data_IF_916742163180
#
_entry.id   IF_916742163180
#
_cell.length_a   1.000
_cell.length_b   1.000
_cell.length_c   1.000
_cell.angle_alpha   90.00
_cell.angle_beta   90.00
_cell.angle_gamma   90.00
#
_symmetry.space_group_name_H-M   'P 1'
#
loop_
_entity.id
_entity.type
_entity.pdbx_description
1 polymer ?
#
# COMPACT_ATOMS: atom_id res chain seq x y z
N UNK A 1 -22.79 28.12 -4.58
CA UNK A 1 -21.83 27.07 -3.83
C UNK A 1 -22.11 26.89 -2.52
N UNK A 2 -22.74 25.71 -1.98
CA UNK A 2 -23.75 25.58 -0.63
C UNK A 2 -22.79 25.07 0.35
N UNK A 3 -21.49 24.70 0.23
CA UNK A 3 -20.15 24.58 0.89
C UNK A 3 -19.59 25.67 1.29
N UNK A 4 -19.68 26.66 0.28
CA UNK A 4 -19.22 27.89 0.64
C UNK A 4 -19.70 28.72 1.68
N UNK A 5 -20.86 28.46 1.55
CA UNK A 5 -22.50 29.40 2.83
C UNK A 5 -22.06 28.67 4.05
N UNK A 6 -22.20 27.10 4.07
CA UNK A 6 -21.95 26.42 4.73
C UNK A 6 -20.68 27.20 6.23
N UNK A 7 -19.63 26.78 5.69
CA UNK A 7 -18.27 27.21 6.03
C UNK A 7 -18.28 28.59 6.66
N UNK A 8 -18.74 29.88 6.36
CA UNK A 8 -19.11 31.13 6.02
C UNK A 8 -19.99 30.80 7.60
N UNK A 9 -21.10 30.32 7.82
CA UNK A 9 -21.86 30.45 8.70
C UNK A 9 -21.64 29.49 9.89
N UNK A 10 -20.43 28.69 9.68
CA UNK A 10 -19.57 27.67 10.79
C UNK A 10 -18.96 28.21 11.63
N UNK A 11 -18.12 29.30 10.67
CA UNK A 11 -16.42 29.92 10.63
C UNK A 11 -16.65 30.26 12.09
N UNK A 12 -17.07 30.85 12.73
CA UNK A 12 -17.21 31.74 14.50
C UNK A 12 -16.95 30.77 14.95
N UNK A 13 -17.49 29.36 15.16
CA UNK A 13 -18.01 28.11 15.95
C UNK A 13 -16.91 27.49 15.66
N UNK A 14 -16.27 27.67 14.57
CA UNK A 14 -14.69 27.01 15.01
C UNK A 14 -13.62 27.35 15.17
N UNK A 15 -12.93 26.67 16.20
CA UNK A 15 -11.29 27.11 17.28
C UNK A 15 -10.50 27.16 16.86
N UNK A 16 -9.82 28.30 16.63
CA UNK A 16 -8.53 28.63 16.58
C UNK A 16 -7.38 27.97 16.04
N UNK A 17 -7.38 26.55 16.36
CA UNK A 17 -6.49 25.70 16.43
C UNK A 17 -7.18 24.33 15.53
N UNK A 18 -8.33 24.36 15.27
CA UNK A 18 -8.63 23.61 14.06
C UNK A 18 -8.46 24.21 13.21
N UNK A 19 -8.75 25.66 12.78
CA UNK A 19 -8.66 26.14 11.43
C UNK A 19 -7.23 25.86 11.52
N UNK A 20 -6.42 25.63 11.88
CA UNK A 20 -4.65 26.36 12.07
C UNK A 20 -4.27 24.63 11.33
N UNK A 21 -5.52 23.32 11.67
CA UNK A 21 -4.63 22.25 11.99
C UNK A 21 -5.75 21.89 10.15
N UNK A 22 -6.81 22.50 9.53
CA UNK A 22 -7.46 22.66 8.79
C UNK A 22 -6.50 23.23 7.26
N UNK A 23 -5.91 24.00 7.55
CA UNK A 23 -4.53 25.20 6.93
C UNK A 23 -3.33 23.82 6.96
N UNK A 24 -2.99 24.34 7.62
CA UNK A 24 -1.85 22.82 7.53
C UNK A 24 -1.87 21.76 6.38
N UNK A 25 -3.51 21.13 7.24
CA UNK A 25 -3.85 19.95 5.95
C UNK A 25 -3.43 20.38 4.67
N UNK A 26 -4.17 21.19 4.10
CA UNK A 26 -4.43 21.94 3.02
C UNK A 26 -2.77 22.02 2.22
N UNK A 27 -2.07 23.26 3.28
CA UNK A 27 -0.64 23.41 2.67
C UNK A 27 0.05 22.15 2.40
N UNK A 28 0.32 20.88 2.76
CA UNK A 28 0.82 19.70 3.18
C UNK A 28 0.95 19.49 1.45
N UNK A 29 -0.35 19.35 1.20
CA UNK A 29 -0.58 19.24 -0.58
C UNK A 29 -0.88 20.20 -1.47
N UNK A 30 -0.96 21.72 -1.14
CA UNK A 30 -1.32 22.76 -2.17
C UNK A 30 0.42 23.33 -2.16
N UNK A 31 1.06 22.95 -1.00
CA UNK A 31 2.64 24.17 -0.75
C UNK A 31 3.50 23.06 -0.17
N UNK A 32 3.72 21.63 -0.97
CA UNK A 32 4.82 20.49 -0.21
C UNK A 32 5.91 21.14 -0.28
N UNK A 33 6.57 20.60 1.20
CA UNK A 33 7.96 21.00 1.87
C UNK A 33 8.63 19.97 1.45
N UNK A 34 8.25 18.66 1.60
CA UNK A 34 9.44 17.35 1.50
C UNK A 34 9.50 17.58 -0.23
N UNK A 35 10.53 16.18 -0.19
CA UNK A 35 10.91 16.44 -1.83
C UNK A 35 11.00 14.66 -1.41
N UNK A 36 11.48 13.86 -2.60
CA UNK A 36 11.39 12.71 -2.95
C UNK A 36 13.16 12.49 -3.97
N UNK A 37 13.60 11.61 -3.45
CA UNK A 37 14.28 10.81 -3.82
C UNK A 37 13.86 9.81 -5.46
N UNK A 38 13.83 10.23 -6.31
CA UNK A 38 12.95 9.88 -7.31
C UNK A 38 14.32 8.75 -7.94
N UNK A 39 15.68 8.57 -7.80
CA UNK A 39 16.02 7.36 -8.21
C UNK A 39 15.68 6.10 -7.29
N UNK A 40 15.84 6.23 -6.00
CA UNK A 40 15.38 5.61 -4.99
C UNK A 40 14.23 4.77 -5.44
N UNK A 41 13.16 5.70 -5.69
CA UNK A 41 11.59 4.91 -5.84
C UNK A 41 11.89 4.49 -7.07
N UNK A 42 12.54 5.14 -8.30
CA UNK A 42 12.86 4.17 -9.28
C UNK A 42 13.38 2.53 -9.64
N UNK A 43 14.09 2.66 -9.00
CA UNK A 43 15.03 1.33 -8.65
C UNK A 43 14.02 0.22 -7.12
N UNK A 44 13.25 1.16 -6.64
CA UNK A 44 12.20 0.35 -5.81
C UNK A 44 11.29 -0.71 -7.12
N UNK A 45 10.86 0.29 -7.60
CA UNK A 45 10.03 -0.01 -8.75
C UNK A 45 10.59 -0.96 -9.42
N UNK A 46 11.82 -0.42 -9.96
CA UNK A 46 12.25 -1.91 -11.05
C UNK A 46 12.33 -3.49 -9.83
N UNK A 47 13.10 -3.09 -8.53
CA UNK A 47 13.30 -4.82 -7.92
C UNK A 47 11.82 -5.13 -7.28
N UNK A 48 10.50 -4.22 -7.38
CA UNK A 48 9.08 -4.97 -7.09
C UNK A 48 8.90 -5.54 -8.67
N UNK A 49 9.17 -5.00 -9.65
CA UNK A 49 8.40 -5.19 -11.04
C UNK A 49 9.26 -6.65 -11.45
N UNK A 50 10.91 -6.23 -11.37
CA UNK A 50 12.07 -7.59 -11.80
C UNK A 50 11.47 -9.13 -10.41
N UNK A 51 10.88 -8.57 -9.45
CA UNK A 51 10.94 -9.82 -8.69
C UNK A 51 9.47 -10.31 -9.28
N UNK A 52 8.64 -9.64 -9.81
CA UNK A 52 7.34 -10.41 -10.16
C UNK A 52 7.84 -11.21 -11.42
N UNK A 53 8.79 -10.62 -12.23
CA UNK A 53 9.10 -11.40 -13.65
C UNK A 53 10.00 -12.65 -13.28
N UNK A 54 10.31 -12.88 -12.19
CA UNK A 54 11.47 -13.73 -12.23
C UNK A 54 10.82 -14.82 -11.57
N UNK A 55 9.84 -14.16 -10.19
CA UNK A 55 8.69 -15.47 -10.07
C UNK A 55 8.03 -15.98 -10.80
N UNK A 56 7.35 -15.19 -12.20
CA UNK A 56 6.68 -16.48 -13.30
C UNK A 56 7.84 -16.96 -14.23
N UNK A 57 9.14 -16.61 -14.15
CA UNK A 57 9.67 -17.47 -14.80
C UNK A 57 9.93 -18.73 -13.96
N UNK A 58 10.03 -18.29 -12.92
CA UNK A 58 10.71 -19.67 -11.70
C UNK A 58 9.36 -20.68 -11.97
N UNK A 59 8.61 -20.40 -12.05
CA UNK A 59 6.58 -20.46 -11.61
C UNK A 59 6.41 -21.76 -12.88
N UNK A 60 6.93 -21.24 -14.17
CA UNK A 60 6.57 -21.65 -15.81
C UNK A 60 5.17 -21.39 -15.89
N UNK A 61 4.89 -20.02 -15.35
CA UNK A 61 3.01 -19.96 -15.66
C UNK A 61 2.96 -18.49 -15.88
N UNK A 62 1.58 -18.08 -16.18
CA UNK A 62 1.05 -16.52 -16.69
C UNK A 62 0.49 -15.73 -15.28
N UNK A 63 0.49 -14.50 -15.59
CA UNK A 63 0.45 -13.95 -14.76
C UNK A 63 -1.49 -13.73 -14.64
N UNK A 64 -2.05 -14.10 -15.43
CA UNK A 64 -3.48 -14.32 -15.65
C UNK A 64 -4.14 -15.60 -14.71
N UNK A 65 -3.06 -16.67 -14.95
CA UNK A 65 -3.41 -17.80 -14.24
C UNK A 65 -3.42 -18.21 -13.12
N UNK A 66 -2.26 -17.47 -12.12
CA UNK A 66 -1.77 -16.83 -10.81
C UNK A 66 -2.82 -16.02 -10.51
N UNK A 67 -3.60 -15.37 -10.91
CA UNK A 67 -4.55 -14.13 -10.57
C UNK A 67 -6.07 -14.64 -10.04
N UNK A 68 -6.70 -16.12 -11.32
CA UNK A 68 -7.54 -16.67 -11.63
C UNK A 68 -7.49 -17.74 -9.82
N UNK A 69 -8.66 -18.12 -9.11
CA UNK A 69 -8.17 -18.81 -8.45
C UNK A 69 -8.74 -20.01 -8.79
N UNK A 70 -9.75 -20.84 -10.29
CA UNK A 70 -9.92 -21.57 -10.18
C UNK A 70 -8.47 -22.18 -11.17
N UNK A 71 -7.59 -21.39 -12.11
CA UNK A 71 -6.82 -21.82 -12.87
C UNK A 71 -5.51 -22.13 -12.19
N UNK A 72 -5.29 -21.23 -10.50
CA UNK A 72 -4.10 -21.74 -9.95
C UNK A 72 -4.63 -23.04 -9.15
N UNK A 73 -5.96 -23.40 -9.29
CA UNK A 73 -6.17 -24.70 -8.60
C UNK A 73 -5.61 -25.49 -9.48
N UNK A 74 -6.09 -25.60 -10.30
CA UNK A 74 -5.83 -26.56 -11.11
C UNK A 74 -4.12 -26.88 -11.54
N UNK A 75 -3.47 -25.55 -11.53
CA UNK A 75 -1.72 -25.18 -12.15
C UNK A 75 -1.49 -26.20 -10.42
N UNK A 76 -2.02 -26.20 -9.15
CA UNK A 76 -1.67 -26.71 -7.81
C UNK A 76 -2.05 -28.66 -8.06
N UNK A 77 -3.14 -28.59 -8.25
CA UNK A 77 -3.24 -29.87 -8.47
C UNK A 77 -2.77 -30.87 -9.76
N UNK A 78 -2.50 -29.86 -10.66
CA UNK A 78 -0.97 -30.42 -12.08
C UNK A 78 -0.06 -30.67 -11.17
N UNK A 79 0.19 -29.83 -10.43
CA UNK A 79 1.90 -30.19 -9.61
C UNK A 79 1.40 -31.50 -8.57
N UNK A 80 0.48 -31.73 -8.51
CA UNK A 80 0.05 -33.09 -7.31
C UNK A 80 0.10 -32.65 -6.05
N UNK A 81 -0.60 -31.44 -5.46
CA UNK A 81 -0.88 -30.78 -4.30
C UNK A 81 -2.20 -30.44 -4.18
N UNK A 82 -2.92 -31.26 -4.17
CA UNK A 82 -4.56 -30.55 -4.12
C UNK A 82 -4.94 -29.19 -3.59
N UNK A 83 -5.80 -28.27 -4.31
CA UNK A 83 -5.63 -27.03 -3.99
C UNK A 83 -6.57 -26.82 -2.84
N UNK A 84 -5.95 -26.19 -1.46
CA UNK A 84 -6.91 -25.95 0.06
C UNK A 84 -8.10 -25.04 -0.32
N UNK A 85 -9.00 -26.04 0.60
CA UNK A 85 -10.52 -25.15 0.74
C UNK A 85 -10.53 -25.03 2.08
N UNK A 86 -11.56 -23.90 2.01
CA UNK A 86 -12.11 -23.52 3.63
C UNK A 86 -13.25 -23.35 3.25
N UNK A 87 -14.08 -23.35 4.64
CA UNK A 87 -15.84 -22.67 4.67
C UNK A 87 -15.91 -21.42 4.80
N UNK A 88 -16.09 -20.35 3.80
CA UNK A 88 -15.88 -18.55 3.88
C UNK A 88 -16.70 -18.31 5.12
N UNK A 89 -16.78 -17.58 5.81
CA UNK A 89 -17.51 -17.18 6.80
C UNK A 89 -18.16 -16.25 6.60
N UNK A 90 -17.76 -15.91 5.32
CA UNK A 90 -19.18 -14.11 4.93
C UNK A 90 -20.42 -15.02 3.76
N UNK A 91 -19.71 -16.41 4.09
CA UNK A 91 -21.22 -16.89 2.93
C UNK A 91 -21.38 -18.10 3.41
N UNK A 92 -21.14 -19.01 4.50
CA UNK A 92 -20.83 -20.54 4.43
C UNK A 92 -20.73 -21.13 3.76
N UNK A 93 -20.12 -21.10 2.75
CA UNK A 93 -19.68 -22.17 1.33
C UNK A 93 -17.91 -22.39 0.79
N UNK A 94 -17.86 -23.22 0.66
CA UNK A 94 -16.51 -23.21 0.00
C UNK A 94 -15.84 -22.90 -0.59
N UNK A 95 -14.62 -22.36 -0.38
CA UNK A 95 -13.73 -21.51 -1.20
C UNK A 95 -12.48 -21.64 -0.71
N UNK A 96 -11.80 -21.90 -1.74
CA UNK A 96 -9.98 -21.88 -1.77
C UNK A 96 -9.81 -21.09 -1.00
N UNK A 97 -8.82 -21.81 0.12
CA UNK A 97 -8.35 -21.01 1.40
C UNK A 97 -6.64 -20.52 0.71
N UNK A 98 -6.79 -19.51 -0.04
CA UNK A 98 -5.75 -18.66 -0.89
C UNK A 98 -5.52 -17.20 -0.34
N UNK A 99 -5.96 -16.96 0.48
CA UNK A 99 -5.32 -15.56 1.32
C UNK A 99 -3.59 -15.68 2.10
N UNK A 100 -3.39 -14.79 1.51
CA UNK A 100 -2.12 -14.70 2.46
C UNK A 100 -1.80 -14.85 3.91
N UNK A 101 -3.39 -15.16 4.61
CA UNK A 101 -3.23 -15.17 6.11
C UNK A 101 -3.98 -16.58 6.12
N UNK A 102 -4.29 -17.64 5.29
CA UNK A 102 -4.56 -18.65 5.45
C UNK A 102 -3.98 -19.71 5.55
N UNK A 103 -3.78 -20.59 6.51
CA UNK A 103 -2.64 -21.14 7.18
C UNK A 103 -2.18 -22.18 6.20
N UNK A 104 -3.69 -22.65 5.20
CA UNK A 104 -3.24 -24.03 4.15
C UNK A 104 -3.04 -23.33 3.36
N UNK A 105 -2.49 -22.16 2.76
CA UNK A 105 -1.37 -21.55 2.05
C UNK A 105 -0.38 -20.82 2.43
N UNK A 106 -0.04 -21.09 3.36
CA UNK A 106 1.27 -20.48 4.33
C UNK A 106 2.14 -22.13 4.12
N UNK A 107 1.10 -23.31 4.00
CA UNK A 107 1.73 -24.29 3.85
C UNK A 107 2.19 -24.48 2.45
N UNK A 108 1.75 -24.31 1.53
CA UNK A 108 2.35 -24.60 0.03
C UNK A 108 3.34 -23.48 -0.17
N UNK A 109 3.95 -22.74 0.88
CA UNK A 109 5.45 -21.93 0.51
C UNK A 109 6.31 -22.99 1.32
N UNK A 110 5.75 -23.58 1.95
CA UNK A 110 7.17 -24.52 2.52
C UNK A 110 6.88 -26.24 1.95
N UNK A 111 5.82 -26.14 1.22
CA UNK A 111 5.77 -27.45 0.31
C UNK A 111 7.08 -27.94 0.20
N UNK A 112 7.19 -29.36 0.50
CA UNK A 112 7.82 -30.30 -0.13
C UNK A 112 8.43 -30.22 -1.57
N UNK A 113 7.63 -30.00 -2.85
CA UNK A 113 7.65 -29.93 -3.90
C UNK A 113 8.05 -29.12 -4.30
N UNK A 114 9.30 -28.45 -5.05
CA UNK A 114 9.76 -27.11 -5.51
C UNK A 114 8.82 -26.23 -6.42
N UNK A 115 8.02 -26.85 -7.05
CA UNK A 115 6.89 -26.88 -7.86
C UNK A 115 5.92 -26.16 -7.27
N UNK A 116 5.30 -26.55 -6.60
CA UNK A 116 4.38 -25.73 -5.68
C UNK A 116 4.99 -24.65 -5.43
N UNK A 117 5.96 -24.98 -4.37
CA UNK A 117 6.88 -23.32 -3.55
C UNK A 117 6.82 -22.34 -4.81
N UNK A 118 7.20 -22.73 -5.58
CA UNK A 118 7.31 -21.51 -6.97
C UNK A 118 5.93 -20.97 -7.55
N UNK A 119 4.90 -21.72 -7.38
CA UNK A 119 3.63 -21.45 -7.90
C UNK A 119 3.11 -20.09 -6.58
N UNK A 120 3.16 -20.74 -5.63
CA UNK A 120 2.57 -20.48 -4.21
C UNK A 120 3.45 -18.69 -4.09
N UNK A 121 4.63 -18.66 -4.20
CA UNK A 121 6.04 -17.46 -3.82
C UNK A 121 4.93 -16.59 -5.64
N UNK A 122 5.16 -17.51 -6.52
CA UNK A 122 4.72 -16.35 -7.92
C UNK A 122 3.38 -15.65 -7.18
N UNK A 123 2.39 -16.66 -7.27
CA UNK A 123 0.90 -16.26 -6.49
C UNK A 123 1.25 -14.65 -5.65
N UNK A 124 1.65 -14.94 -4.68
CA UNK A 124 1.81 -13.60 -3.93
C UNK A 124 2.24 -12.75 -4.17
N UNK A 125 3.23 -12.94 -5.43
CA UNK A 125 4.41 -11.75 -5.83
C UNK A 125 3.43 -11.07 -6.37
N UNK A 126 2.75 -11.49 -7.62
CA UNK A 126 1.90 -11.17 -8.57
C UNK A 126 0.34 -10.60 -8.36
N UNK A 127 -0.09 -11.15 -7.08
CA UNK A 127 -1.36 -10.20 -5.97
C UNK A 127 -1.00 -8.72 -5.19
N UNK A 128 0.72 -8.95 -5.16
CA UNK A 128 0.88 -7.76 -4.02
C UNK A 128 0.96 -6.27 -5.02
N UNK A 129 0.48 -5.79 -5.27
CA UNK A 129 0.32 -4.63 -5.90
C UNK A 129 0.82 -3.36 -5.19
N UNK A 130 0.49 -3.42 -3.74
CA UNK A 130 0.60 -2.07 -3.02
C UNK A 130 2.35 -1.54 -2.57
N UNK A 131 3.40 -2.54 -3.11
CA UNK A 131 4.64 -1.45 -2.99
C UNK A 131 4.60 -0.79 -4.83
N UNK A 132 4.01 -1.44 -5.31
CA UNK A 132 4.71 -0.88 -7.40
C UNK A 132 3.84 0.18 -7.60
N UNK A 133 1.87 0.11 -7.13
CA UNK A 133 1.55 0.95 -7.15
C UNK A 133 1.84 2.30 -6.16
N UNK A 134 2.21 2.29 -5.16
CA UNK A 134 3.08 3.43 -4.29
C UNK A 134 4.16 3.94 -4.97
N UNK A 135 4.92 3.04 -5.55
CA UNK A 135 6.12 3.58 -6.36
C UNK A 135 5.84 4.52 -7.63
N UNK A 136 4.64 3.86 -8.39
CA UNK A 136 4.59 4.42 -9.20
C UNK A 136 3.77 5.75 -8.98
N UNK A 137 3.22 5.77 -7.89
CA UNK A 137 2.35 7.22 -7.33
C UNK A 137 3.29 8.43 -6.99
N UNK A 138 4.76 8.16 -6.46
CA UNK A 138 5.66 8.53 -5.79
C UNK A 138 6.35 8.99 -7.11
N UNK A 139 6.73 8.46 -8.25
CA UNK A 139 6.87 9.30 -9.40
C UNK A 139 6.51 9.95 -10.33
N UNK A 140 5.06 9.83 -10.18
CA UNK A 140 4.21 11.05 -10.66
C UNK A 140 3.97 12.34 -9.69
N UNK A 141 4.00 11.71 -8.33
CA UNK A 141 4.30 13.53 -7.54
C UNK A 141 5.37 13.81 -7.54
N UNK A 142 6.47 13.41 -7.81
CA UNK A 142 7.88 13.77 -8.17
C UNK A 142 8.24 14.68 -9.46
N UNK A 143 7.20 14.53 -10.71
CA UNK A 143 7.21 15.20 -11.73
C UNK A 143 7.28 16.59 -11.60
N UNK A 144 6.90 16.90 -10.86
CA UNK A 144 6.35 18.20 -10.34
C UNK A 144 7.47 19.19 -9.57
N UNK A 145 8.83 19.07 -9.82
CA UNK A 145 10.07 19.37 -9.04
C UNK A 145 10.21 18.80 -7.73
N UNK A 146 9.98 17.26 -7.99
CA UNK A 146 10.62 16.35 -7.25
C UNK A 146 9.64 16.73 -5.48
N UNK A 147 8.82 17.39 -5.63
CA UNK A 147 7.82 17.71 -4.26
C UNK A 147 6.85 16.58 -3.78
N UNK A 148 6.72 16.04 -2.70
CA UNK A 148 5.88 14.99 -2.15
C UNK A 148 4.51 16.09 -1.77
N UNK A 149 3.57 16.56 -2.15
CA UNK A 149 2.16 16.16 -1.86
C UNK A 149 1.51 15.41 -0.98
N UNK A 150 1.41 15.96 -0.19
CA UNK A 150 0.75 14.81 0.88
C UNK A 150 -0.44 15.35 1.61
N UNK A 151 -1.37 13.91 0.62
CA UNK A 151 -2.82 14.12 0.78
C UNK A 151 -3.15 13.27 1.92
N UNK A 152 -3.90 14.19 2.96
CA UNK A 152 -4.79 13.78 4.12
C UNK A 152 -6.10 14.40 4.19
N UNK A 153 -6.99 14.10 4.64
CA UNK A 153 -8.16 13.90 4.69
C UNK A 153 -8.42 14.12 5.69
N UNK A 154 -8.58 15.29 6.63
CA UNK A 154 -8.72 16.25 8.44
C UNK A 154 -10.21 15.38 8.78
N UNK A 155 -9.40 14.74 9.90
CA UNK A 155 -10.51 13.99 10.38
C UNK A 155 -11.39 12.49 9.63
N UNK A 156 -10.86 12.46 8.45
CA UNK A 156 -11.41 11.20 7.35
C UNK A 156 -11.76 9.94 7.78
N UNK A 157 -11.62 9.50 9.05
CA UNK A 157 -11.48 8.06 10.00
C UNK A 157 -12.68 8.70 10.86
N UNK A 158 -13.26 7.83 11.28
CA UNK A 158 -14.76 7.78 12.11
C UNK A 158 -14.02 7.76 13.56
N UNK A 159 -13.15 7.69 14.13
CA UNK A 159 -12.10 7.98 15.33
C UNK A 159 -11.32 9.64 15.14
N UNK A 160 -11.81 10.33 14.73
CA UNK A 160 -11.15 11.71 13.76
C UNK A 160 -9.77 11.80 13.67
N UNK A 161 -9.47 10.86 13.26
CA UNK A 161 -7.55 10.94 12.50
C UNK A 161 -8.13 11.45 11.25
N UNK A 162 -6.37 11.87 10.92
CA UNK A 162 -6.66 11.96 9.76
C UNK A 162 -6.38 10.56 9.04
N UNK A 163 -6.73 10.50 7.51
CA UNK A 163 -6.69 9.47 6.97
C UNK A 163 -6.18 9.78 5.11
N UNK A 164 -5.34 8.56 4.78
CA UNK A 164 -4.42 9.26 3.81
C UNK A 164 -5.38 8.93 2.55
N UNK A 165 -5.42 9.93 1.49
CA UNK A 165 -5.88 9.89 0.07
C UNK A 165 -4.82 9.40 -1.06
N UNK A 166 -5.59 9.35 -2.12
CA UNK A 166 -4.57 9.40 -3.63
C UNK A 166 -4.08 7.62 -3.28
N UNK A 167 -4.27 6.94 -2.82
CA UNK A 167 -3.82 5.80 -3.20
C UNK A 167 -1.87 5.62 -2.66
N UNK A 168 -1.42 7.16 -2.12
CA UNK A 168 -0.51 7.43 -1.62
C UNK A 168 -0.14 7.63 -0.11
N UNK A 169 -0.69 6.74 0.86
CA UNK A 169 -1.07 6.75 2.34
C UNK A 169 0.13 6.63 2.92
N UNK A 170 0.43 7.55 2.95
CA UNK A 170 2.04 7.63 4.07
C UNK A 170 2.36 6.93 5.30
N UNK A 171 1.37 7.30 5.93
CA UNK A 171 0.56 6.93 7.16
C UNK A 171 1.06 4.94 7.46
N UNK A 172 1.18 4.15 6.23
CA UNK A 172 1.33 2.93 5.92
C UNK A 172 2.77 2.72 4.98
N UNK A 173 3.70 3.58 5.06
CA UNK A 173 4.94 3.15 4.61
C UNK A 173 5.47 2.09 5.48
N UNK A 174 5.90 0.97 5.22
CA UNK A 174 6.54 0.35 5.83
C UNK A 174 8.29 0.68 6.39
N UNK A 175 8.31 0.61 7.84
CA UNK A 175 9.28 1.11 8.68
C UNK A 175 10.69 0.60 8.25
N UNK A 176 11.69 1.77 7.89
CA UNK A 176 12.68 1.63 7.30
C UNK A 176 12.82 0.77 5.73
N UNK A 177 11.64 0.91 4.98
CA UNK A 177 11.65 0.50 3.49
C UNK A 177 11.63 1.90 2.86
N UNK A 178 12.14 1.16 1.18
CA UNK A 178 13.04 2.57 0.57
C UNK A 178 12.07 3.88 0.13
N UNK A 179 10.53 3.27 -0.26
CA UNK A 179 9.74 4.53 -0.02
C UNK A 179 9.42 5.35 0.90
N UNK A 180 9.73 4.86 2.74
CA UNK A 180 9.94 5.70 3.17
C UNK A 180 11.23 6.32 3.22
N UNK A 181 11.80 5.77 3.66
CA UNK A 181 13.50 6.34 2.89
C UNK A 181 13.78 7.31 1.96
N UNK A 182 13.02 7.35 0.53
CA UNK A 182 12.83 8.04 -0.56
C UNK A 182 12.44 9.77 0.05
N UNK A 183 11.95 10.08 0.80
CA UNK A 183 10.98 11.08 1.90
C UNK A 183 12.18 11.77 2.03
N UNK A 184 12.77 13.14 1.76
CA UNK A 184 13.55 13.58 1.93
C UNK A 184 12.96 15.27 2.22
N UNK A 185 14.29 16.13 2.78
CA UNK A 185 13.97 17.51 3.68
C UNK A 185 14.38 17.76 2.33
N UNK A 186 14.14 19.11 2.25
CA UNK A 186 14.73 20.66 1.13
C UNK A 186 16.26 20.42 1.94
N UNK A 187 17.16 20.86 0.66
CA UNK A 187 18.12 21.34 1.14
C UNK A 187 18.43 22.62 2.37
N UNK A 188 19.26 22.13 3.20
CA UNK A 188 19.47 23.03 4.36
C UNK A 188 18.44 22.50 5.80
N UNK A 189 18.03 21.63 5.34
CA UNK A 189 16.94 21.51 6.42
C UNK A 189 16.71 19.36 6.77
N UNK A 190 16.56 19.13 7.58
CA UNK A 190 16.58 18.23 8.41
C UNK A 190 14.85 17.34 8.48
N UNK A 191 14.60 16.60 8.59
CA UNK A 191 13.04 15.63 8.81
C UNK A 191 13.64 15.04 10.01
N UNK A 192 12.82 15.24 11.18
CA UNK A 192 12.51 15.79 12.46
C UNK A 192 10.94 14.69 12.50
N UNK A 193 11.34 13.07 13.67
CA UNK A 193 10.44 12.70 13.61
C UNK A 193 9.87 12.47 14.96
N UNK A 194 8.87 12.75 15.77
CA UNK A 194 8.31 12.45 17.22
C UNK A 194 6.87 11.89 16.91
N UNK A 195 7.13 10.82 18.15
CA UNK A 195 5.75 10.56 17.84
C UNK A 195 5.66 10.17 19.84
N UNK A 196 4.51 10.50 20.10
CA UNK A 196 4.14 10.26 21.57
C UNK A 196 3.79 9.01 22.13
N UNK A 197 4.23 7.97 22.97
CA UNK A 197 4.36 6.39 23.54
C UNK A 197 2.82 5.97 23.64
N UNK A 198 2.10 5.69 23.48
CA UNK A 198 0.71 5.34 24.59
C UNK A 198 -0.29 6.51 25.19
N UNK A 199 0.23 7.23 23.56
CA UNK A 199 -1.28 8.52 23.91
C UNK A 199 -2.78 7.60 24.73
N UNK A 200 -3.07 6.65 24.24
CA UNK A 200 -4.59 5.95 24.34
C UNK A 200 -4.57 5.34 25.35
N UNK A 201 -3.37 5.34 26.91
CA UNK A 201 -3.59 4.35 27.31
C UNK A 201 -4.39 5.13 28.65
#
# INVERSE_FOLDING_TARGET
>A
NDTYGIFWKLYDAIPDEELQLIDLTIRMFCDPVLTIDLPRVQSELEKEVGGKVAALLKSGTSAEDLLSNNKFAALLNAAGCPAPMKISPATGKPAYAFAKSDEAFQYLLTHKSEKVRALAEARLKIKSTIGETRAVRFLEAGKNGNKLPILLHYSGAHTHRWSGGNKMNLQNLVRGGELRKSIMAPKGHVVVVADSAQIEA
#
